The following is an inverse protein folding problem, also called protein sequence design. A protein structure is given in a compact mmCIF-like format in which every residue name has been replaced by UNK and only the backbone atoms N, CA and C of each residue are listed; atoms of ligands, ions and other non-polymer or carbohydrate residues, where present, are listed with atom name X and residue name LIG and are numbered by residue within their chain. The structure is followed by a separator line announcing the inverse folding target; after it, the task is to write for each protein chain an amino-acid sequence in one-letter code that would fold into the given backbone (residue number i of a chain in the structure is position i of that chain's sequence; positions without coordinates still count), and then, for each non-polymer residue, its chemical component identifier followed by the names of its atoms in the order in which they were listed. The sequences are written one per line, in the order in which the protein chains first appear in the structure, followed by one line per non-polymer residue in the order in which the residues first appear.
data_IF_090202068980
#
_entry.id   IF_090202068980
#
_cell.length_a   1.000
_cell.length_b   1.000
_cell.length_c   1.000
_cell.angle_alpha   90.00
_cell.angle_beta   90.00
_cell.angle_gamma   90.00
#
_symmetry.space_group_name_H-M   'P 1'
#
loop_
_entity.id
_entity.type
_entity.pdbx_description
1 polymer ?
#
# COMPACT_ATOMS: atom_id res chain seq x y z
N UNK A 1 11.07 9.77 -0.16
CA UNK A 1 10.14 10.04 0.75
C UNK A 1 10.75 8.72 1.82
N UNK A 2 10.93 8.43 2.65
CA UNK A 2 11.27 7.22 3.26
C UNK A 2 9.98 6.57 3.69
N UNK A 3 9.72 5.55 3.78
CA UNK A 3 8.78 4.56 3.95
C UNK A 3 8.73 4.55 5.65
N UNK A 4 7.68 4.59 6.49
CA UNK A 4 8.33 4.02 8.21
C UNK A 4 8.38 2.74 8.25
N UNK A 5 9.02 2.30 8.67
CA UNK A 5 10.42 1.46 8.80
C UNK A 5 9.65 0.46 10.11
N UNK A 6 9.24 -0.33 9.64
CA UNK A 6 8.33 -1.13 11.03
C UNK A 6 9.27 -2.07 12.25
N UNK A 7 10.72 -2.34 11.90
CA UNK A 7 11.60 -2.54 13.12
C UNK A 7 12.06 -1.54 13.86
N UNK A 8 11.61 -0.38 14.09
CA UNK A 8 11.51 0.67 15.13
C UNK A 8 10.58 0.74 16.09
N UNK A 9 11.74 1.39 17.62
CA UNK A 9 11.05 1.05 18.96
C UNK A 9 9.42 2.01 18.26
N UNK A 10 8.58 1.68 19.45
CA UNK A 10 7.35 2.53 19.37
C UNK A 10 7.38 3.97 18.96
N UNK A 11 7.89 4.22 20.03
CA UNK A 11 8.34 5.96 20.00
C UNK A 11 8.67 6.44 18.66
N UNK A 12 9.64 5.79 18.19
CA UNK A 12 10.44 6.31 16.80
C UNK A 12 9.40 6.08 15.86
N UNK A 13 8.80 5.01 15.87
CA UNK A 13 7.48 5.00 14.79
C UNK A 13 6.80 5.36 14.49
N UNK A 14 6.10 6.42 15.99
CA UNK A 14 5.53 7.45 15.77
C UNK A 14 5.88 8.69 15.45
N UNK A 15 7.04 9.19 15.53
CA UNK A 15 7.76 10.48 14.82
C UNK A 15 7.46 10.22 13.63
N UNK A 16 8.46 9.14 13.34
CA UNK A 16 8.38 8.50 11.82
C UNK A 16 7.55 8.66 11.20
N UNK A 17 6.03 8.36 11.58
CA UNK A 17 4.88 8.15 11.06
C UNK A 17 4.54 10.04 10.95
N UNK A 18 4.38 10.56 11.70
CA UNK A 18 3.84 11.86 11.87
C UNK A 18 4.99 12.87 10.83
N UNK A 19 5.69 12.57 10.52
CA UNK A 19 6.47 12.85 9.33
C UNK A 19 6.15 13.27 7.87
N UNK A 20 6.22 11.64 7.88
CA UNK A 20 5.88 11.03 6.72
C UNK A 20 4.17 11.32 6.50
N UNK A 21 3.73 11.40 7.26
CA UNK A 21 1.76 11.98 7.04
C UNK A 21 1.88 13.83 6.73
N UNK A 22 2.75 13.97 7.37
CA UNK A 22 3.34 15.94 7.46
C UNK A 22 3.81 15.82 5.20
N UNK A 23 4.47 15.38 5.18
CA UNK A 23 5.01 14.77 4.23
C UNK A 23 3.81 14.78 2.95
N UNK A 24 3.14 13.72 3.09
CA UNK A 24 2.01 12.96 2.24
C UNK A 24 1.34 14.92 2.23
N UNK A 25 0.81 14.77 3.47
CA UNK A 25 -0.30 15.90 3.15
C UNK A 25 0.22 17.07 2.97
N UNK A 26 1.26 17.70 2.26
CA UNK A 26 2.21 18.73 1.69
C UNK A 26 1.79 18.21 0.44
N UNK A 27 2.37 17.18 0.11
CA UNK A 27 2.12 16.66 -1.37
C UNK A 27 0.64 16.50 -1.84
N UNK A 28 -0.73 16.35 -1.13
CA UNK A 28 -1.81 16.32 -0.88
C UNK A 28 -2.38 17.82 -1.67
N UNK A 29 -1.88 18.43 -1.33
CA UNK A 29 -2.29 20.09 -1.40
C UNK A 29 -2.41 20.22 -3.49
N UNK A 30 -1.33 19.34 -3.85
CA UNK A 30 -1.21 19.64 -5.56
C UNK A 30 -2.45 18.66 -5.99
N UNK A 31 -3.30 19.04 -6.65
CA UNK A 31 -4.36 18.36 -7.20
C UNK A 31 -4.15 17.45 -8.45
N UNK A 32 -2.92 17.39 -8.71
CA UNK A 32 -2.25 16.87 -9.63
C UNK A 32 -1.26 15.54 -9.35
N UNK A 33 -1.28 15.69 -8.12
CA UNK A 33 -0.46 14.51 -7.03
C UNK A 33 -1.16 13.00 -7.19
N UNK A 34 -1.14 12.31 -7.57
CA UNK A 34 -1.87 10.71 -7.14
C UNK A 34 -0.74 9.80 -6.07
N UNK A 35 -1.11 8.98 -5.52
CA UNK A 35 -0.61 8.20 -4.49
C UNK A 35 -0.46 6.51 -5.20
N UNK A 36 1.07 5.90 -5.47
CA UNK A 36 0.42 4.45 -5.64
C UNK A 36 0.77 3.72 -4.54
N UNK A 37 -0.45 2.71 -4.20
CA UNK A 37 -0.11 1.70 -3.31
C UNK A 37 0.14 0.42 -3.92
N UNK A 38 2.12 0.51 -3.72
CA UNK A 38 2.30 -0.70 -4.31
C UNK A 38 4.05 -0.75 -3.02
N UNK A 39 4.79 -1.39 -3.27
CA UNK A 39 6.43 -1.78 -2.63
C UNK A 39 6.29 -1.76 -1.12
N UNK A 40 5.33 -2.78 -0.63
CA UNK A 40 5.29 -2.46 1.11
C UNK A 40 6.02 -3.74 1.43
N UNK A 41 5.89 -4.86 0.29
CA UNK A 41 6.92 -6.32 0.68
C UNK A 41 8.48 -5.99 0.65
N UNK A 42 8.95 -5.08 0.21
CA UNK A 42 9.98 -4.45 0.21
C UNK A 42 10.53 -3.32 2.04
N UNK A 43 9.34 -3.65 2.47
CA UNK A 43 10.24 -2.96 4.04
C UNK A 43 9.17 -3.70 5.12
N UNK A 44 9.00 -5.19 4.65
CA UNK A 44 8.25 -6.02 5.75
C UNK A 44 9.50 -6.79 5.93
N UNK A 45 9.78 -7.34 7.03
CA UNK A 45 10.52 -8.41 7.57
C UNK A 45 10.39 -9.82 7.15
N UNK A 46 10.91 -11.17 7.32
CA UNK A 46 10.89 -12.34 7.25
C UNK A 46 9.28 -12.54 7.56
N UNK A 47 9.20 -12.92 9.00
CA UNK A 47 8.17 -13.06 10.15
C UNK A 47 7.17 -12.19 8.95
N UNK A 48 7.08 -11.12 9.05
CA UNK A 48 6.22 -10.46 8.41
C UNK A 48 5.49 -10.85 6.94
N UNK A 49 5.94 -11.25 6.02
CA UNK A 49 6.08 -11.49 4.86
C UNK A 49 5.56 -12.82 4.85
N UNK A 50 5.70 -13.49 5.45
CA UNK A 50 5.36 -14.92 5.94
C UNK A 50 4.26 -15.43 6.58
N UNK A 51 3.65 -14.23 7.20
CA UNK A 51 2.54 -13.93 7.97
C UNK A 51 1.56 -14.71 6.93
N UNK A 52 0.05 -15.04 7.63
CA UNK A 52 -0.82 -14.99 6.38
C UNK A 52 -2.05 -13.51 5.79
N UNK A 53 -2.37 -13.81 5.10
CA UNK A 53 -2.51 -12.55 4.70
C UNK A 53 -3.54 -11.31 5.31
N UNK A 54 -4.15 -11.37 6.68
CA UNK A 54 -4.81 -11.30 7.52
C UNK A 54 -4.49 -10.42 8.29
N UNK A 55 -3.23 -11.05 8.71
CA UNK A 55 -2.04 -10.88 10.01
C UNK A 55 -1.49 -9.31 9.09
N UNK A 56 -0.91 -9.63 7.70
CA UNK A 56 -0.12 -8.38 7.03
C UNK A 56 -1.25 -7.41 6.86
N UNK A 57 -2.31 -7.50 6.22
CA UNK A 57 -3.44 -6.76 6.24
C UNK A 57 -3.42 -5.78 7.27
N UNK A 58 -4.04 -6.19 8.66
CA UNK A 58 -4.35 -5.52 10.17
C UNK A 58 -2.93 -5.11 10.64
N UNK A 59 -1.74 -5.25 9.79
CA UNK A 59 -0.73 -4.64 10.28
C UNK A 59 -0.39 -3.52 9.48
N UNK A 60 -0.45 -3.53 8.42
CA UNK A 60 -0.02 -2.15 7.50
C UNK A 60 -1.51 -1.13 7.16
N UNK A 61 -2.84 -2.05 7.66
CA UNK A 61 -4.36 -1.25 7.69
C UNK A 61 -3.79 0.63 8.21
N UNK A 62 -3.31 1.30 9.06
CA UNK A 62 -3.04 2.17 9.53
C UNK A 62 -2.57 3.06 8.14
N UNK A 63 -1.48 2.76 8.21
CA UNK A 63 -0.74 3.66 6.44
C UNK A 63 -1.13 3.30 5.23
N UNK A 64 -2.14 2.74 5.31
CA UNK A 64 -3.12 2.48 4.07
C UNK A 64 -4.38 3.79 4.40
N UNK A 65 -4.87 3.26 5.34
CA UNK A 65 -5.66 4.51 6.20
C UNK A 65 -5.21 5.92 5.68
N UNK A 66 -4.33 5.93 6.04
CA UNK A 66 -3.89 7.33 5.91
C UNK A 66 -3.97 8.31 5.09
N UNK A 67 -2.94 7.12 4.14
CA UNK A 67 -3.17 7.38 2.19
C UNK A 67 -4.73 7.72 1.94
N UNK A 68 -5.52 6.96 2.19
CA UNK A 68 -6.81 7.32 1.64
C UNK A 68 -7.52 8.76 2.46
N UNK A 69 -6.86 8.59 4.05
CA UNK A 69 -7.78 10.10 4.37
C UNK A 69 -6.94 11.04 4.03
N UNK A 70 -5.50 11.57 3.66
CA UNK A 70 -4.77 12.40 2.93
C UNK A 70 -5.22 12.55 1.57
N UNK A 71 -5.05 11.61 0.85
CA UNK A 71 -5.60 12.13 -0.68
C UNK A 71 -7.21 11.69 -1.01
N UNK A 72 -7.63 11.02 -0.41
CA UNK A 72 -9.22 10.57 -1.41
C UNK A 72 -9.11 9.26 -2.16
N UNK A 73 -9.87 8.59 -2.32
CA UNK A 73 -9.95 7.47 -3.22
C UNK A 73 -9.79 7.66 -5.12
N UNK A 74 -9.97 8.56 -5.36
CA UNK A 74 -10.18 9.30 -6.68
C UNK A 74 -7.98 9.72 -6.82
N UNK A 75 -7.45 9.94 -6.18
CA UNK A 75 -5.87 10.16 -6.44
C UNK A 75 -5.23 8.92 -5.72
N UNK A 76 -5.91 7.96 -5.37
CA UNK A 76 -5.01 6.21 -4.81
C UNK A 76 -5.27 5.41 -6.04
N UNK A 77 -4.11 4.94 -6.58
CA UNK A 77 -4.00 3.54 -7.57
C UNK A 77 -3.48 2.36 -6.90
N UNK A 78 -3.33 1.57 -7.42
CA UNK A 78 -2.87 0.20 -6.85
C UNK A 78 -2.06 -0.31 -8.06
N UNK A 79 -0.88 -0.95 -7.07
CA UNK A 79 0.33 -0.92 -8.26
C UNK A 79 1.17 -1.98 -8.01
N UNK A 80 1.45 -3.39 -8.69
CA UNK A 80 2.34 -4.31 -8.33
C UNK A 80 3.78 -4.22 -7.66
N UNK A 81 4.42 -3.32 -8.01
CA UNK A 81 5.35 -2.88 -8.19
C UNK A 81 6.41 -4.14 -8.85
N UNK A 82 5.92 -4.76 -9.27
CA UNK A 82 7.06 -5.84 -10.36
C UNK A 82 7.54 -5.34 -11.24
N UNK A 83 9.15 -5.12 -11.34
CA UNK A 83 9.50 -6.84 -10.98
C UNK A 83 10.02 -6.54 -9.37
N UNK A 84 10.09 -5.13 -8.53
CA UNK A 84 10.92 -4.86 -7.50
C UNK A 84 10.45 -5.58 -6.52
N UNK A 85 8.85 -5.69 -6.33
CA UNK A 85 8.27 -6.59 -5.33
C UNK A 85 8.73 -7.80 -5.33
N UNK A 86 8.85 -8.33 -6.36
CA UNK A 86 10.05 -10.10 -6.23
C UNK A 86 11.61 -10.08 -5.70
N UNK A 87 12.03 -8.45 -5.50
CA UNK A 87 13.55 -8.96 -4.87
C UNK A 87 13.62 -8.68 -3.62
N UNK A 88 12.63 -8.00 -2.71
CA UNK A 88 12.30 -8.36 -1.40
C UNK A 88 12.10 -9.59 -0.55
N UNK A 89 10.56 -9.68 -1.89
CA UNK A 89 9.86 -10.99 -0.98
C UNK A 89 11.18 -12.32 -1.61
N UNK A 90 11.92 -12.28 -2.56
CA UNK A 90 12.31 -13.58 -3.18
C UNK A 90 14.05 -13.54 -2.34
N UNK A 91 14.33 -12.88 -1.47
CA UNK A 91 15.37 -12.65 -0.82
C UNK A 91 14.99 -13.49 0.55
N UNK A 92 13.60 -13.55 0.97
CA UNK A 92 13.65 -13.64 2.35
C UNK A 92 12.40 -15.03 2.27
N UNK A 93 11.37 -15.41 1.42
CA UNK A 93 11.12 -16.97 1.49
C UNK A 93 12.12 -17.68 0.34
N UNK A 94 13.36 -17.47 -0.34
CA UNK A 94 14.04 -18.34 -1.14
C UNK A 94 13.68 -18.04 -2.56
N UNK A 95 14.75 -18.00 -3.29
CA UNK A 95 14.36 -17.62 -4.90
C UNK A 95 13.22 -18.40 -5.55
N UNK A 96 13.17 -19.43 -4.94
CA UNK A 96 12.00 -20.80 -6.01
C UNK A 96 10.64 -19.81 -5.34
N UNK A 97 10.61 -19.37 -4.87
CA UNK A 97 9.16 -18.41 -4.38
C UNK A 97 8.76 -17.27 -4.74
N UNK A 98 9.71 -16.35 -5.33
CA UNK A 98 10.01 -15.43 -5.87
C UNK A 98 8.88 -14.94 -6.75
N UNK A 99 8.56 -15.94 -7.02
CA UNK A 99 7.46 -15.74 -8.68
C UNK A 99 5.80 -15.55 -7.69
N UNK A 100 5.65 -15.74 -6.30
CA UNK A 100 4.95 -15.54 -5.72
C UNK A 100 4.31 -14.04 -4.76
N UNK A 101 5.29 -13.52 -4.90
CA UNK A 101 5.11 -11.72 -4.84
C UNK A 101 4.08 -10.97 -5.01
N UNK A 102 3.89 -10.90 -6.44
CA UNK A 102 2.91 -10.61 -6.95
C UNK A 102 1.35 -10.73 -6.12
N UNK A 103 1.13 -12.18 -6.50
CA UNK A 103 0.00 -12.86 -6.28
C UNK A 103 -0.38 -12.50 -4.52
N UNK A 104 0.56 -12.43 -3.30
CA UNK A 104 0.88 -12.20 -1.90
C UNK A 104 0.47 -10.84 -1.95
N UNK A 105 1.00 -9.84 -2.29
CA UNK A 105 0.58 -8.30 -2.64
C UNK A 105 -0.88 -8.09 -3.15
N UNK A 106 -1.12 -8.80 -4.03
CA UNK A 106 -2.58 -8.86 -4.79
C UNK A 106 -3.14 -8.57 -2.94
N UNK A 107 -3.46 -10.08 -3.08
CA UNK A 107 -3.97 -10.64 -1.60
C UNK A 107 -4.22 -9.90 -0.75
N UNK A 108 -3.03 -9.13 -0.08
CA UNK A 108 -2.84 -8.34 1.04
C UNK A 108 -3.88 -7.07 0.75
N UNK A 109 -3.69 -6.87 -0.92
CA UNK A 109 -4.07 -5.56 -0.79
C UNK A 109 -5.78 -5.24 -1.15
N UNK A 110 -6.17 -7.06 -1.58
CA UNK A 110 -7.28 -6.94 -1.71
C UNK A 110 -8.10 -6.92 -0.07
N UNK A 111 -7.65 -8.08 0.66
CA UNK A 111 -7.90 -8.01 2.06
C UNK A 111 -8.41 -6.59 2.22
N UNK A 112 -7.02 -5.60 1.96
CA UNK A 112 -6.61 -3.78 2.84
C UNK A 112 -8.04 -3.49 2.56
N UNK A 113 -8.24 -3.14 0.80
CA UNK A 113 -9.77 -2.51 0.61
C UNK A 113 -10.52 -3.14 1.35
N UNK A 114 -11.17 -4.59 1.30
CA UNK A 114 -12.13 -5.05 2.03
C UNK A 114 -12.33 -4.58 3.75
N UNK A 115 -11.25 -4.48 4.24
CA UNK A 115 -11.29 -3.88 5.76
C UNK A 115 -11.78 -2.56 5.70
N UNK A 116 -11.13 -1.57 4.80
CA UNK A 116 -11.43 0.03 4.79
C UNK A 116 -13.08 0.01 3.95
N UNK A 117 -13.80 -0.99 3.43
CA UNK A 117 -14.78 -0.92 3.02
C UNK A 117 -15.78 -1.35 4.16
N UNK A 118 -15.53 -2.60 5.40
CA UNK A 118 -16.09 -3.11 6.22
C UNK A 118 -16.31 -2.24 7.02
N UNK A 119 -14.89 -1.12 7.53
CA UNK A 119 -14.77 -0.25 8.22
C UNK A 119 -15.65 1.04 8.08
N UNK A 120 -16.30 1.50 6.47
CA UNK A 120 -16.97 2.14 6.53
C UNK A 120 -15.85 3.64 6.03
N UNK A 121 -14.88 3.06 5.62
CA UNK A 121 -13.81 4.36 5.01
C UNK A 121 -13.75 4.65 3.59
N UNK A 122 -14.06 3.57 2.96
CA UNK A 122 -14.41 3.33 1.26
C UNK A 122 -15.73 2.80 1.31
N UNK A 123 -16.38 2.79 -0.14
CA UNK A 123 -17.13 2.21 -0.57
C UNK A 123 -16.30 0.58 -1.81
N UNK A 124 -17.33 0.05 -2.41
CA UNK A 124 -17.15 -0.98 -3.03
C UNK A 124 -16.90 0.02 -4.73
N UNK A 125 -17.28 1.47 -4.89
CA UNK A 125 -17.06 1.50 -5.82
C UNK A 125 -15.73 2.42 -5.57
N UNK A 126 -15.50 3.16 -4.95
CA UNK A 126 -14.26 3.78 -4.75
C UNK A 126 -13.34 2.48 -5.43
N UNK A 127 -13.42 0.79 -4.43
CA UNK A 127 -12.29 0.17 -4.88
C UNK A 127 -12.02 -0.22 -5.93
N UNK A 128 -13.13 -0.51 -6.74
CA UNK A 128 -12.85 -0.43 -8.24
C UNK A 128 -12.33 0.81 -8.76
N UNK A 129 -12.51 1.88 -8.41
CA UNK A 129 -11.62 2.89 -8.93
C UNK A 129 -10.27 2.69 -8.93
N UNK A 130 -9.81 2.32 -7.53
CA UNK A 130 -8.29 2.08 -7.41
C UNK A 130 -7.90 0.71 -8.09
N UNK A 131 -8.35 -0.04 -8.87
CA UNK A 131 -8.02 -1.11 -9.53
C UNK A 131 -7.83 -0.98 -10.72
N UNK A 132 -8.53 0.40 -11.15
CA UNK A 132 -8.47 0.31 -12.79
C UNK A 132 -8.69 2.06 -13.57
N UNK A 133 -10.03 2.42 -12.75
CA UNK A 133 -10.59 3.39 -12.91
C UNK A 133 -9.67 4.66 -12.84
N UNK A 134 -9.28 4.72 -11.72
CA UNK A 134 -8.63 6.23 -11.48
C UNK A 134 -7.08 6.09 -12.28
N UNK A 135 -6.38 4.73 -12.16
CA UNK A 135 -5.42 4.68 -13.23
C UNK A 135 -5.07 5.21 -14.95
N UNK A 136 -6.69 4.73 -15.50
CA UNK A 136 -6.82 5.15 -16.68
C UNK A 136 -6.71 6.50 -16.75
N UNK A 137 -7.72 7.24 -15.70
CA UNK A 137 -7.49 8.49 -15.90
C UNK A 137 -5.85 9.23 -15.39
N UNK A 138 -5.76 8.80 -14.59
CA UNK A 138 -4.97 9.88 -14.07
C UNK A 138 -3.60 9.39 -15.46
N UNK A 139 -3.08 8.16 -16.35
CA UNK A 139 -2.17 7.79 -17.63
C UNK A 139 -2.85 8.56 -18.76
N UNK A 140 -4.25 8.84 -18.65
CA UNK A 140 -4.83 9.19 -19.69
C UNK A 140 -5.12 8.00 -21.14
N UNK A 141 -5.09 6.80 -20.38
CA UNK A 141 -5.51 5.59 -20.98
C UNK A 141 -7.05 5.88 -21.95
N UNK A 142 -7.24 5.96 -23.10
CA UNK A 142 -8.38 6.11 -23.79
C UNK A 142 -9.17 4.54 -23.82
N UNK A 143 -9.35 4.27 -22.38
CA UNK A 143 -10.32 3.24 -22.23
C UNK A 143 -11.93 3.54 -22.01
#
# INVERSE_FOLDING_TARGET
MAKPDLHIPAEEMWERTHEWRGQLQALAKYPNVAVKLSGVFSELDYDQVTADVECIAQQILPWVLSIFTIFGAPRVIWGSDWPVCNIGYGNMVGREKQDGAWEAWRAVSERLLELLVEKGDLTKEEVGGVWGQVVARIYKLGL
#
